data_IF_179986730120
#
_entry.id   IF_179986730120
#
_cell.length_a   1.000
_cell.length_b   1.000
_cell.length_c   1.000
_cell.angle_alpha   90.00
_cell.angle_beta   90.00
_cell.angle_gamma   90.00
#
_symmetry.space_group_name_H-M   'P 1'
#
loop_
_entity.id
_entity.type
_entity.pdbx_description
1 polymer ?
#
# COMPACT_ATOMS: atom_id res chain seq x y z
N UNK A 1 78.30 -27.20 21.64
CA UNK A 1 78.33 -26.03 21.75
C UNK A 1 77.49 -25.29 20.47
N UNK A 2 76.47 -24.54 20.93
CA UNK A 2 76.04 -23.52 19.90
C UNK A 2 75.21 -23.85 18.47
N UNK A 3 74.27 -22.99 17.94
CA UNK A 3 73.53 -22.10 18.17
C UNK A 3 72.26 -22.08 17.36
N UNK A 4 71.15 -21.49 17.84
CA UNK A 4 70.56 -20.39 17.20
C UNK A 4 69.65 -20.57 15.87
N UNK A 5 68.59 -21.16 15.43
CA UNK A 5 67.99 -19.63 15.16
C UNK A 5 66.41 -20.72 14.91
N UNK A 6 65.35 -19.93 15.66
CA UNK A 6 63.84 -19.81 15.34
C UNK A 6 63.73 -18.83 14.36
N UNK A 7 62.89 -18.97 13.66
CA UNK A 7 62.08 -17.75 12.74
C UNK A 7 60.73 -18.05 13.06
N UNK A 8 60.21 -17.08 13.84
CA UNK A 8 58.10 -16.96 13.80
C UNK A 8 57.53 -16.54 12.62
N UNK A 9 56.34 -17.05 12.58
CA UNK A 9 55.49 -16.99 11.29
C UNK A 9 54.48 -16.69 12.28
N UNK A 10 53.84 -15.20 11.72
CA UNK A 10 52.78 -14.46 12.32
C UNK A 10 51.56 -14.87 12.06
N UNK A 11 50.77 -15.32 13.26
CA UNK A 11 49.48 -16.11 12.66
C UNK A 11 48.37 -14.88 11.89
N UNK A 12 47.93 -14.60 11.52
CA UNK A 12 46.66 -13.39 10.53
C UNK A 12 45.54 -14.01 11.06
N UNK A 13 45.30 -13.50 12.31
CA UNK A 13 43.84 -13.50 12.94
C UNK A 13 42.68 -12.22 12.26
N UNK A 14 42.35 -13.26 10.81
CA UNK A 14 41.39 -12.93 10.79
C UNK A 14 39.85 -13.00 11.53
N UNK A 15 39.69 -11.42 11.41
CA UNK A 15 38.58 -10.76 12.59
C UNK A 15 37.37 -10.92 11.88
N UNK A 16 36.70 -11.91 11.48
CA UNK A 16 35.17 -11.85 11.15
C UNK A 16 34.39 -11.04 11.98
N UNK A 17 34.07 -10.02 11.99
CA UNK A 17 33.22 -9.13 12.45
C UNK A 17 31.69 -10.00 11.93
N UNK A 18 31.27 -10.42 12.96
CA UNK A 18 29.67 -10.92 13.36
C UNK A 18 29.05 -9.83 13.21
N UNK A 19 28.58 -9.83 11.67
CA UNK A 19 27.21 -8.83 11.66
C UNK A 19 25.87 -9.17 12.05
N UNK A 20 25.82 -8.83 13.35
CA UNK A 20 24.52 -8.78 14.22
C UNK A 20 23.22 -8.98 13.06
N UNK A 21 22.68 -10.21 12.91
CA UNK A 21 21.40 -10.24 12.09
C UNK A 21 20.49 -9.55 12.86
N UNK A 22 20.13 -8.36 12.05
CA UNK A 22 18.38 -7.60 12.61
C UNK A 22 17.63 -8.43 12.60
N UNK A 23 16.88 -8.58 13.01
CA UNK A 23 15.48 -9.34 13.37
C UNK A 23 14.85 -8.96 12.11
N UNK A 24 14.32 -10.04 11.46
CA UNK A 24 13.43 -9.95 9.99
C UNK A 24 12.26 -9.11 10.33
N UNK A 25 12.20 -8.19 8.81
CA UNK A 25 10.89 -7.00 8.86
C UNK A 25 9.98 -7.43 9.23
N UNK A 26 9.57 -7.06 10.09
CA UNK A 26 7.81 -7.29 10.69
C UNK A 26 7.20 -6.54 9.64
N UNK A 27 5.75 -7.00 9.63
CA UNK A 27 4.58 -6.24 8.96
C UNK A 27 4.47 -5.14 9.84
N UNK A 28 3.91 -4.24 9.29
CA UNK A 28 3.91 -2.83 10.17
C UNK A 28 2.45 -2.89 10.56
N UNK A 29 1.18 -3.59 10.27
CA UNK A 29 0.35 -4.18 10.98
C UNK A 29 0.20 -4.52 12.35
N UNK A 30 1.48 -5.28 12.73
CA UNK A 30 1.46 -6.28 14.26
C UNK A 30 1.89 -4.84 15.27
N UNK A 31 2.44 -3.59 14.67
CA UNK A 31 3.39 -3.05 15.44
C UNK A 31 2.33 -1.39 15.29
N UNK A 32 1.81 -1.55 14.48
CA UNK A 32 0.78 -0.19 14.10
C UNK A 32 -0.55 0.47 15.14
N UNK A 33 0.52 0.78 16.57
CA UNK A 33 -0.23 1.58 17.55
C UNK A 33 -0.10 3.16 16.70
N UNK A 34 -0.75 3.51 15.96
CA UNK A 34 -1.19 5.01 14.94
C UNK A 34 -1.98 5.46 16.50
N UNK A 35 -1.52 6.63 17.25
CA UNK A 35 -2.35 7.36 18.08
C UNK A 35 -3.29 8.23 17.42
N UNK A 36 -4.51 7.10 17.20
CA UNK A 36 -5.35 7.65 16.52
C UNK A 36 -6.46 8.04 17.50
N UNK A 37 -6.39 8.82 18.40
CA UNK A 37 -8.06 9.34 19.76
C UNK A 37 -8.64 10.06 18.79
N UNK A 38 -7.86 10.97 17.79
CA UNK A 38 -8.60 11.22 16.85
C UNK A 38 -9.75 10.87 15.19
N UNK A 39 -10.94 11.16 15.77
CA UNK A 39 -11.62 10.74 14.02
C UNK A 39 -11.06 11.32 13.33
N UNK A 40 -10.00 10.36 12.09
CA UNK A 40 -9.88 11.08 10.83
C UNK A 40 -11.16 11.32 10.25
N UNK A 41 -11.28 12.89 10.45
CA UNK A 41 -12.18 13.36 9.09
C UNK A 41 -11.15 14.19 8.42
N UNK A 42 -11.58 14.14 7.29
CA UNK A 42 -11.61 14.25 5.89
C UNK A 42 -12.12 15.57 5.86
N UNK A 43 -12.08 16.48 4.68
CA UNK A 43 -12.52 17.84 3.96
C UNK A 43 -14.45 18.06 4.45
N UNK A 44 -14.75 18.99 5.03
CA UNK A 44 -16.02 19.37 4.91
C UNK A 44 -16.58 20.06 3.81
N UNK A 45 -17.71 19.32 3.04
CA UNK A 45 -18.08 20.14 1.99
C UNK A 45 -19.33 21.29 3.13
N UNK A 46 -19.68 21.83 1.87
CA UNK A 46 -20.35 23.51 2.38
C UNK A 46 -21.25 23.70 1.84
N UNK A 47 -22.09 22.24 1.66
CA UNK A 47 -23.57 22.86 1.89
C UNK A 47 -24.67 21.94 2.61
N UNK A 48 -24.20 21.07 3.25
CA UNK A 48 -25.60 20.92 3.97
C UNK A 48 -26.22 19.67 4.14
N UNK A 49 -25.68 18.30 3.64
CA UNK A 49 -27.31 17.45 4.38
C UNK A 49 -26.48 15.81 4.06
N UNK A 50 -25.56 15.58 3.38
CA UNK A 50 -24.45 14.66 2.98
C UNK A 50 -23.99 14.44 4.42
N UNK A 51 -24.47 12.88 5.24
CA UNK A 51 -23.73 12.56 6.58
C UNK A 51 -22.68 12.07 5.97
N UNK A 52 -21.53 12.34 6.29
CA UNK A 52 -20.44 11.94 5.68
C UNK A 52 -20.46 10.52 6.85
N UNK A 53 -19.84 9.44 5.84
CA UNK A 53 -19.56 8.26 7.14
C UNK A 53 -18.02 7.98 7.38
N UNK A 54 -17.27 8.29 8.63
CA UNK A 54 -16.55 8.13 9.05
C UNK A 54 -15.49 6.79 9.25
N UNK A 55 -14.14 6.34 9.24
CA UNK A 55 -13.61 5.36 9.53
C UNK A 55 -14.08 4.81 10.89
N UNK A 56 -14.56 3.84 11.39
CA UNK A 56 -14.46 3.62 12.50
C UNK A 56 -13.57 2.41 13.23
N UNK A 57 -13.13 2.55 14.25
CA UNK A 57 -12.06 2.14 14.81
C UNK A 57 -12.39 0.98 16.63
N UNK A 58 -11.75 0.27 16.75
CA UNK A 58 -11.65 -0.41 17.58
C UNK A 58 -9.83 -0.77 18.11
N UNK A 59 -9.55 -0.72 19.27
CA UNK A 59 -8.16 -0.74 19.64
C UNK A 59 -7.31 -0.44 18.49
N UNK A 60 -7.30 0.51 17.55
CA UNK A 60 -6.60 1.41 16.83
C UNK A 60 -6.64 0.43 15.70
N UNK A 61 -7.41 -0.56 15.61
CA UNK A 61 -7.95 -1.26 14.27
C UNK A 61 -9.13 -0.55 13.27
N UNK A 62 -9.02 -0.67 12.11
CA UNK A 62 -10.66 -0.26 11.32
C UNK A 62 -11.26 -1.29 11.84
N UNK A 63 -12.35 -1.06 12.26
CA UNK A 63 -14.00 -2.05 12.39
C UNK A 63 -14.37 -1.52 11.42
N UNK A 64 -15.75 -2.22 10.84
CA UNK A 64 -17.21 -2.00 10.17
C UNK A 64 -17.81 -1.79 11.21
N UNK A 65 -18.56 -0.52 9.95
CA UNK A 65 -19.71 0.46 10.63
C UNK A 65 -20.97 0.18 9.77
N UNK A 66 -21.75 0.51 10.38
CA UNK A 66 -23.43 0.89 9.74
C UNK A 66 -23.21 1.64 8.66
N UNK A 67 -22.49 2.29 8.53
CA UNK A 67 -22.18 3.65 7.55
C UNK A 67 -21.57 2.83 6.39
N UNK A 68 -20.85 2.02 6.75
CA UNK A 68 -19.64 1.51 5.62
C UNK A 68 -20.03 0.58 5.13
N UNK A 69 -20.93 -0.30 5.69
CA UNK A 69 -21.70 -1.67 5.33
C UNK A 69 -22.62 -0.79 4.09
N UNK A 70 -23.37 0.09 4.79
CA UNK A 70 -24.38 0.74 3.30
C UNK A 70 -23.61 1.16 2.13
N UNK A 71 -22.55 1.79 2.64
CA UNK A 71 -21.87 2.53 1.30
C UNK A 71 -21.51 1.47 0.83
N UNK A 72 -21.18 0.20 1.02
CA UNK A 72 -20.79 -0.91 0.19
C UNK A 72 -21.92 -1.62 -0.64
N UNK A 73 -23.30 -1.76 -0.08
CA UNK A 73 -24.62 -2.11 -0.88
C UNK A 73 -24.71 -0.75 -1.93
N UNK A 74 -24.63 0.24 -1.57
CA UNK A 74 -25.05 1.46 -2.58
C UNK A 74 -24.15 1.44 -3.95
N UNK A 75 -22.74 0.82 -4.00
CA UNK A 75 -22.06 1.08 -4.76
C UNK A 75 -22.03 -0.18 -5.79
N UNK A 76 -23.10 -0.77 -5.32
CA UNK A 76 -23.08 -2.54 -5.50
C UNK A 76 -22.42 -3.76 -4.84
N UNK A 77 -22.17 -3.76 -3.92
CA UNK A 77 -21.73 -4.86 -3.07
C UNK A 77 -20.20 -5.65 -3.61
N UNK A 78 -19.83 -6.48 -2.73
CA UNK A 78 -18.60 -7.08 -3.01
C UNK A 78 -18.23 -7.54 -4.24
N UNK A 79 -19.47 -7.55 -5.47
CA UNK A 79 -18.98 -7.62 -6.75
C UNK A 79 -17.84 -6.12 -7.00
N UNK A 80 -18.77 -5.40 -6.98
CA UNK A 80 -18.22 -4.36 -7.37
C UNK A 80 -16.72 -3.98 -7.06
N UNK A 81 -17.02 -4.22 -5.97
CA UNK A 81 -14.92 -4.05 -5.24
C UNK A 81 -14.18 -5.16 -5.58
N UNK A 82 -14.85 -5.89 -5.86
CA UNK A 82 -14.09 -7.33 -7.11
C UNK A 82 -13.49 -6.79 -8.25
N UNK A 83 -14.15 -6.39 -9.19
CA UNK A 83 -13.98 -5.84 -10.36
C UNK A 83 -13.12 -4.87 -9.64
N UNK A 84 -13.15 -3.71 -8.90
CA UNK A 84 -11.97 -3.02 -8.72
C UNK A 84 -10.78 -3.65 -8.41
N UNK A 85 -10.64 -3.95 -7.70
CA UNK A 85 -9.43 -4.94 -7.31
C UNK A 85 -8.62 -5.98 -7.96
N UNK A 86 -9.47 -6.25 -9.03
CA UNK A 86 -8.87 -7.45 -10.15
C UNK A 86 -8.01 -6.09 -11.37
N UNK A 87 -9.22 -5.05 -11.62
CA UNK A 87 -8.70 -4.01 -12.68
C UNK A 87 -7.55 -3.49 -11.79
N UNK A 88 -7.51 -3.77 -10.56
CA UNK A 88 -6.18 -2.75 -10.23
C UNK A 88 -4.97 -3.66 -9.83
N UNK A 89 -5.07 -5.14 -9.91
CA UNK A 89 -3.80 -5.88 -9.99
C UNK A 89 -3.81 -6.47 -11.38
N UNK A 90 -4.66 -6.21 -12.41
CA UNK A 90 -3.64 -5.77 -14.00
C UNK A 90 -2.66 -5.22 -14.56
N UNK A 91 -2.85 -3.98 -13.57
CA UNK A 91 -2.10 -2.67 -13.91
C UNK A 91 -0.83 -3.16 -12.77
N UNK A 92 -0.90 -3.52 -12.03
CA UNK A 92 -0.28 -3.83 -10.87
C UNK A 92 1.13 -4.77 -11.52
N UNK A 93 0.60 -5.93 -12.10
CA UNK A 93 1.09 -6.87 -12.67
C UNK A 93 2.20 -6.58 -14.25
N UNK A 94 1.94 -5.10 -14.31
CA UNK A 94 2.08 -4.75 -15.59
C UNK A 94 3.05 -3.37 -15.49
N UNK A 95 2.85 -3.26 -14.09
CA UNK A 95 3.65 -1.74 -13.83
C UNK A 95 5.27 -2.09 -13.10
N UNK A 96 6.26 -1.24 -14.13
CA UNK A 96 7.71 -2.01 -13.90
C UNK A 96 8.04 -1.74 -12.66
N UNK A 97 7.43 -1.25 -11.37
CA UNK A 97 8.38 -0.85 -10.08
C UNK A 97 7.02 -1.93 -9.34
N UNK A 98 6.12 -2.01 -9.41
CA UNK A 98 5.24 -3.00 -8.39
C UNK A 98 5.41 -4.46 -8.33
N UNK A 99 5.49 -4.91 -9.94
CA UNK A 99 5.72 -6.27 -10.27
C UNK A 99 6.41 -7.10 -9.72
N UNK A 100 7.49 -6.60 -9.16
CA UNK A 100 8.55 -6.79 -8.46
C UNK A 100 7.90 -7.66 -7.20
N UNK A 101 7.10 -6.96 -6.56
CA UNK A 101 6.63 -7.73 -5.21
C UNK A 101 5.92 -8.82 -5.58
N UNK A 102 5.01 -9.34 -6.55
CA UNK A 102 4.53 -10.24 -7.05
C UNK A 102 5.27 -11.55 -6.26
N UNK A 103 4.52 -12.21 -5.51
CA UNK A 103 4.76 -13.65 -4.80
C UNK A 103 4.29 -14.41 -5.69
N UNK A 104 2.69 -14.61 -5.80
CA UNK A 104 1.92 -15.62 -6.26
C UNK A 104 1.77 -15.19 -7.67
N UNK A 105 1.68 -16.82 -7.59
CA UNK A 105 1.70 -16.59 -9.68
C UNK A 105 0.16 -16.64 -10.25
N UNK A 106 -0.80 -16.77 -9.61
CA UNK A 106 -2.48 -17.02 -9.63
C UNK A 106 -3.04 -15.49 -10.76
N UNK A 107 -2.30 -14.95 -10.93
CA UNK A 107 -2.65 -13.71 -11.79
C UNK A 107 -3.62 -12.30 -10.97
N UNK A 108 -4.23 -11.45 -11.62
CA UNK A 108 -4.94 -10.55 -11.33
C UNK A 108 -6.21 -10.90 -10.52
N UNK A 109 -6.43 -12.20 -11.03
CA UNK A 109 -7.68 -13.09 -10.42
C UNK A 109 -7.90 -13.26 -8.77
N UNK A 110 -6.98 -14.13 -8.51
CA UNK A 110 -6.68 -14.70 -7.66
C UNK A 110 -5.94 -13.52 -6.44
N UNK A 111 -5.56 -12.82 -6.90
CA UNK A 111 -5.12 -11.11 -5.74
C UNK A 111 -6.59 -10.45 -5.78
N UNK A 112 -6.86 -9.95 -6.99
CA UNK A 112 -8.11 -9.48 -6.76
C UNK A 112 -9.37 -9.84 -5.75
N UNK A 113 -9.20 -11.14 -5.97
CA UNK A 113 -9.82 -12.32 -4.69
C UNK A 113 -9.95 -11.53 -3.38
N UNK A 114 -8.22 -12.14 -3.06
CA UNK A 114 -8.65 -11.93 -1.75
C UNK A 114 -8.50 -10.55 -1.15
N UNK A 115 -7.84 -9.65 -1.99
CA UNK A 115 -8.10 -8.26 -1.50
C UNK A 115 -9.58 -7.58 -1.98
N UNK A 116 -10.06 -7.99 -2.28
CA UNK A 116 -11.43 -7.68 -2.08
C UNK A 116 -12.39 -8.12 -1.27
N UNK A 117 -12.31 -9.41 -1.33
CA UNK A 117 -12.88 -10.13 0.40
C UNK A 117 -12.39 -9.60 1.48
N UNK A 118 -10.98 -8.68 1.64
CA UNK A 118 -10.14 -8.11 2.84
C UNK A 118 -11.38 -7.08 2.54
N UNK A 119 -11.05 -6.21 1.72
CA UNK A 119 -12.22 -4.88 1.74
C UNK A 119 -13.68 -4.97 2.01
N UNK A 120 -14.49 -5.99 1.76
CA UNK A 120 -15.71 -6.24 1.92
C UNK A 120 -16.04 -6.58 3.04
N UNK A 121 -15.17 -7.11 4.29
CA UNK A 121 -14.85 -7.31 5.19
C UNK A 121 -14.37 -6.40 6.22
N UNK A 122 -13.99 -5.39 5.92
CA UNK A 122 -13.59 -3.72 6.31
C UNK A 122 -14.59 -2.68 6.32
N UNK A 123 -15.27 -3.06 5.15
CA UNK A 123 -16.69 -2.37 5.40
C UNK A 123 -17.57 -2.79 5.91
N UNK A 124 -17.52 -4.38 6.18
CA UNK A 124 -19.29 -5.09 6.36
C UNK A 124 -20.36 -5.09 5.87
N UNK A 125 -21.06 -5.70 5.99
CA UNK A 125 -22.28 -5.54 5.42
C UNK A 125 -22.70 -7.03 4.74
N UNK A 126 -21.57 -7.90 4.31
CA UNK A 126 -21.87 -9.01 3.71
C UNK A 126 -21.12 -10.23 4.32
N UNK A 127 -20.60 -10.36 5.43
CA UNK A 127 -20.14 -11.01 6.57
C UNK A 127 -18.73 -10.86 6.37
N UNK A 128 -17.84 -11.84 6.52
CA UNK A 128 -16.35 -12.08 6.85
C UNK A 128 -15.47 -12.69 5.88
N UNK A 129 -16.09 -12.68 4.73
CA UNK A 129 -15.63 -13.19 3.60
C UNK A 129 -14.05 -13.78 3.51
N UNK A 130 -13.31 -12.74 4.44
CA UNK A 130 -11.95 -13.04 4.06
C UNK A 130 -11.71 -14.10 4.98
N UNK A 131 -12.18 -13.69 6.23
CA UNK A 131 -11.93 -14.85 7.64
C UNK A 131 -12.28 -15.87 7.33
N UNK A 132 -13.62 -16.54 6.95
CA UNK A 132 -14.60 -17.50 6.68
C UNK A 132 -13.73 -18.25 5.63
N UNK A 133 -12.71 -17.93 4.59
CA UNK A 133 -11.85 -18.67 4.01
C UNK A 133 -10.61 -19.26 3.93
N UNK A 134 -10.66 -18.43 5.57
CA UNK A 134 -9.27 -18.76 6.17
C UNK A 134 -8.05 -17.65 5.64
N UNK A 135 -8.36 -16.57 5.38
CA UNK A 135 -7.93 -15.51 4.46
C UNK A 135 -7.20 -14.09 5.74
N UNK A 136 -7.54 -14.63 7.11
CA UNK A 136 -7.96 -13.04 7.92
C UNK A 136 -6.34 -12.89 8.22
N UNK A 137 -5.49 -13.76 8.70
CA UNK A 137 -4.15 -13.24 8.48
C UNK A 137 -3.35 -13.09 7.39
N UNK A 138 -3.42 -13.50 6.39
CA UNK A 138 -3.07 -13.99 5.48
C UNK A 138 -2.37 -12.78 4.73
N UNK A 139 -3.19 -11.32 4.69
CA UNK A 139 -2.54 -9.73 4.59
C UNK A 139 -1.30 -9.87 5.20
N UNK A 140 -1.05 -10.04 6.29
CA UNK A 140 0.00 -10.01 7.03
C UNK A 140 1.11 -10.75 6.52
N UNK A 141 1.47 -11.82 5.92
CA UNK A 141 2.18 -12.89 5.66
C UNK A 141 2.65 -12.46 4.24
N UNK A 142 1.16 -12.10 3.44
CA UNK A 142 1.31 -11.26 1.85
C UNK A 142 2.19 -10.18 1.71
N UNK A 143 2.51 -9.27 2.79
CA UNK A 143 3.11 -8.32 3.04
C UNK A 143 4.97 -8.56 3.37
N UNK A 144 4.83 -9.41 4.24
CA UNK A 144 5.77 -9.77 4.83
C UNK A 144 7.20 -10.62 3.73
N UNK A 145 6.13 -11.43 2.75
CA UNK A 145 6.74 -12.21 1.53
C UNK A 145 7.22 -11.04 0.44
N UNK A 146 6.41 -10.18 0.44
CA UNK A 146 6.25 -9.54 -0.80
C UNK A 146 7.51 -8.69 -0.76
N UNK A 147 7.71 -8.44 0.71
CA UNK A 147 9.41 -7.40 0.87
C UNK A 147 10.56 -7.85 0.86
N UNK A 148 10.45 -9.46 0.88
CA UNK A 148 11.20 -10.65 0.14
C UNK A 148 10.74 -11.22 -0.84
N UNK A 149 10.11 -10.59 -2.07
CA UNK A 149 10.23 -11.22 -3.30
C UNK A 149 11.40 -11.61 -3.76
N UNK A 150 11.65 -12.47 -4.79
CA UNK A 150 13.10 -12.59 -5.49
C UNK A 150 12.87 -11.84 -6.66
N UNK A 151 11.52 -10.99 -7.19
CA UNK A 151 11.84 -10.30 -8.45
C UNK A 151 12.47 -8.86 -8.11
N UNK A 152 12.76 -8.70 -6.51
CA UNK A 152 13.24 -7.31 -6.07
C UNK A 152 14.12 -7.50 -5.73
N UNK A 153 15.07 -5.87 -6.45
CA UNK A 153 16.61 -6.16 -6.49
C UNK A 153 17.36 -6.57 -5.01
N UNK A 154 18.49 -7.53 -5.14
CA UNK A 154 19.26 -7.98 -3.73
C UNK A 154 19.31 -6.52 -2.48
N UNK A 155 19.56 -5.47 -2.57
CA UNK A 155 19.42 -4.51 -2.03
C UNK A 155 18.23 -4.46 -1.22
N UNK A 156 17.40 -4.34 -2.28
CA UNK A 156 15.98 -3.75 -1.57
C UNK A 156 15.13 -4.85 -1.16
N UNK A 157 15.72 -6.02 -1.00
CA UNK A 157 15.04 -7.16 -0.22
C UNK A 157 15.06 -7.51 1.22
N UNK A 158 13.78 -7.55 1.90
CA UNK A 158 13.58 -7.24 3.30
C UNK A 158 12.93 -5.89 3.17
N UNK A 159 13.27 -4.19 2.26
CA UNK A 159 12.81 -3.34 2.83
C UNK A 159 11.25 -3.59 2.65
N UNK A 160 10.34 -2.61 3.59
CA UNK A 160 8.92 -2.12 3.20
C UNK A 160 8.65 -1.75 1.86
N UNK A 161 7.32 -1.47 1.42
CA UNK A 161 6.91 -0.30 0.57
C UNK A 161 7.72 0.55 1.48
N UNK A 162 8.39 1.76 -0.14
CA UNK A 162 8.85 3.18 -0.05
C UNK A 162 7.73 4.37 -0.51
N UNK A 163 8.15 5.35 -0.17
CA UNK A 163 7.12 6.11 -0.46
C UNK A 163 6.93 6.54 -1.98
N UNK A 164 7.69 5.79 -3.04
CA UNK A 164 7.22 5.36 -4.68
C UNK A 164 6.56 4.71 -4.86
N UNK A 165 6.64 3.05 -4.09
CA UNK A 165 5.94 2.30 -4.31
C UNK A 165 4.33 2.92 -3.92
N UNK A 166 4.14 3.56 -2.65
CA UNK A 166 2.95 3.84 -1.86
C UNK A 166 2.55 4.59 -3.16
N UNK A 167 2.88 5.84 -3.94
CA UNK A 167 2.41 6.72 -4.54
C UNK A 167 1.99 5.70 -5.78
N UNK A 168 2.76 4.94 -6.61
CA UNK A 168 2.46 4.30 -7.58
C UNK A 168 1.04 3.51 -7.35
N UNK A 169 0.69 2.62 -6.48
CA UNK A 169 -0.36 1.85 -5.43
C UNK A 169 -1.34 2.82 -5.62
N UNK A 170 -1.30 3.88 -4.84
CA UNK A 170 -2.52 4.60 -4.63
C UNK A 170 -2.85 4.98 -5.81
N UNK A 171 -2.14 5.54 -7.39
CA UNK A 171 -2.84 6.49 -8.44
C UNK A 171 -3.65 4.81 -9.27
N UNK A 172 -2.88 3.58 -9.55
CA UNK A 172 -3.00 2.78 -9.58
C UNK A 172 -4.39 2.61 -8.60
N UNK A 173 -4.90 2.39 -7.77
CA UNK A 173 -5.66 1.89 -7.03
C UNK A 173 -7.16 2.92 -7.60
N UNK A 174 -6.89 4.38 -7.16
CA UNK A 174 -7.38 4.93 -7.82
C UNK A 174 -7.92 5.47 -8.94
N UNK A 175 -7.19 4.89 -9.79
CA UNK A 175 -7.50 4.42 -11.35
C UNK A 175 -8.74 3.57 -11.74
N UNK A 176 -8.15 2.44 -10.76
CA UNK A 176 -9.10 1.01 -11.20
C UNK A 176 -10.75 1.65 -10.62
N UNK A 177 -10.99 2.37 -9.58
CA UNK A 177 -11.97 2.49 -8.59
C UNK A 177 -12.97 3.43 -9.51
N UNK A 178 -12.23 4.32 -10.16
CA UNK A 178 -12.84 5.27 -11.18
C UNK A 178 -13.16 4.29 -12.72
N UNK A 179 -12.52 3.02 -12.70
CA UNK A 179 -12.94 2.36 -13.90
C UNK A 179 -14.29 1.93 -13.98
N UNK A 180 -14.34 1.79 -12.23
CA UNK A 180 -16.05 0.79 -11.90
C UNK A 180 -16.79 2.00 -11.72
N UNK A 181 -16.43 3.59 -12.20
CA UNK A 181 -17.48 4.36 -11.88
C UNK A 181 -17.70 4.63 -9.82
N UNK A 182 -16.85 4.30 -8.97
CA UNK A 182 -17.25 4.23 -7.67
C UNK A 182 -16.76 5.72 -7.35
N UNK A 183 -16.19 6.43 -7.65
CA UNK A 183 -16.01 8.26 -7.55
C UNK A 183 -16.98 8.51 -8.02
N UNK A 184 -18.08 8.19 -8.22
CA UNK A 184 -19.70 8.98 -8.59
C UNK A 184 -20.08 9.00 -7.73
N UNK A 185 -20.15 7.99 -6.47
CA UNK A 185 -21.02 8.14 -5.17
C UNK A 185 -20.02 8.75 -4.07
N UNK A 186 -20.18 10.06 -3.97
CA UNK A 186 -19.57 10.93 -3.07
C UNK A 186 -19.24 10.21 -1.84
N UNK A 187 -20.21 9.92 -1.44
CA UNK A 187 -19.64 9.62 0.34
C UNK A 187 -19.23 7.77 0.14
N UNK A 188 -19.23 6.94 -0.92
CA UNK A 188 -18.27 6.18 -0.30
C UNK A 188 -16.77 6.35 -1.05
N UNK A 189 -16.52 7.80 -2.28
CA UNK A 189 -14.95 7.90 -2.46
C UNK A 189 -14.63 8.77 -1.41
N UNK A 190 -15.65 9.87 -0.91
CA UNK A 190 -14.93 10.19 0.30
C UNK A 190 -14.45 9.66 1.43
N UNK A 191 -15.12 8.40 2.09
CA UNK A 191 -14.86 7.33 2.91
C UNK A 191 -13.63 6.44 2.45
N UNK A 192 -13.72 6.27 0.83
CA UNK A 192 -12.46 5.42 0.27
C UNK A 192 -11.16 6.43 0.28
N UNK A 193 -11.00 7.94 0.57
CA UNK A 193 -9.98 8.77 0.62
C UNK A 193 -9.51 8.18 1.42
N UNK A 194 -10.27 8.50 2.70
CA UNK A 194 -9.99 8.45 4.23
C UNK A 194 -9.77 6.77 4.34
N UNK A 195 -10.15 5.94 4.22
CA UNK A 195 -9.63 4.46 4.52
C UNK A 195 -8.52 4.51 3.78
N UNK A 196 -8.11 4.72 2.57
CA UNK A 196 -6.92 4.69 1.47
C UNK A 196 -5.48 5.93 2.15
N UNK A 197 -5.98 6.17 2.62
CA UNK A 197 -4.90 7.76 3.71
C UNK A 197 -4.66 6.76 4.83
N UNK A 198 -5.60 5.63 5.86
CA UNK A 198 -5.16 5.20 7.11
C UNK A 198 -4.03 4.18 6.96
N UNK A 199 -4.57 3.39 5.49
CA UNK A 199 -3.95 2.11 4.94
C UNK A 199 -2.21 2.23 4.90
N UNK A 200 -2.84 3.81 3.88
CA UNK A 200 -0.76 3.89 3.40
C UNK A 200 0.28 4.10 4.48
N UNK A 201 -0.40 5.05 5.63
CA UNK A 201 0.40 5.79 6.52
C UNK A 201 0.92 4.30 7.54
N UNK A 202 0.47 2.79 7.16
CA UNK A 202 0.85 2.18 8.05
C UNK A 202 2.31 1.71 7.60
N UNK A 203 2.45 2.21 6.20
CA UNK A 203 3.61 1.21 5.36
C UNK A 203 4.30 2.56 5.14
N UNK A 204 4.21 3.68 5.10
CA UNK A 204 5.08 5.14 4.95
C UNK A 204 4.33 5.97 5.45
N UNK A 205 4.92 6.99 6.44
CA UNK A 205 4.12 8.02 6.67
C UNK A 205 4.10 8.91 6.02
N UNK A 206 4.44 9.45 5.39
CA UNK A 206 4.46 10.48 4.21
C UNK A 206 3.64 10.66 3.03
N UNK A 207 3.40 9.36 2.74
CA UNK A 207 2.49 8.49 1.95
C UNK A 207 1.63 9.42 1.98
N UNK A 208 0.87 9.48 3.41
CA UNK A 208 -0.60 9.97 3.22
C UNK A 208 -0.90 11.16 2.93
N UNK A 209 -0.09 12.23 2.84
CA UNK A 209 0.09 13.51 2.19
C UNK A 209 -0.57 13.13 0.63
N UNK A 210 -0.28 12.32 -0.20
CA UNK A 210 -0.23 11.92 -1.22
C UNK A 210 -1.67 11.56 -1.89
N UNK A 211 -2.24 11.23 -1.03
CA UNK A 211 -3.68 10.18 -1.28
C UNK A 211 -4.45 11.08 -2.12
N UNK A 212 -4.73 12.22 -1.64
CA UNK A 212 -5.95 13.45 -2.86
C UNK A 212 -5.08 13.49 -3.98
N UNK A 213 -3.69 14.01 -4.03
CA UNK A 213 -2.77 13.72 -5.36
C UNK A 213 -3.03 12.71 -5.84
N UNK A 214 -2.91 11.84 -5.80
CA UNK A 214 -3.42 10.50 -6.22
C UNK A 214 -4.52 10.14 -7.08
N UNK A 215 -5.58 10.24 -5.78
CA UNK A 215 -7.00 10.52 -6.54
C UNK A 215 -7.12 11.33 -7.59
N UNK A 216 -7.07 13.01 -7.41
CA UNK A 216 -6.70 13.76 -8.79
C UNK A 216 -5.86 13.21 -9.95
N UNK A 217 -4.69 12.86 -9.47
CA UNK A 217 -3.79 12.72 -10.86
C UNK A 217 -4.77 11.10 -11.83
N UNK A 218 -5.54 10.22 -11.06
CA UNK A 218 -6.96 9.34 -11.71
C UNK A 218 -7.86 10.08 -12.36
N UNK A 219 -8.06 11.30 -12.42
CA UNK A 219 -9.00 11.95 -13.31
C UNK A 219 -8.67 12.77 -14.87
N UNK A 220 -7.36 12.83 -14.51
CA UNK A 220 -6.65 13.09 -16.17
C UNK A 220 -6.30 12.01 -17.43
N UNK A 221 -6.97 12.03 -18.11
CA UNK A 221 -6.45 10.60 -19.26
C UNK A 221 -5.16 11.52 -19.44
N UNK A 222 -4.69 12.31 -19.72
CA UNK A 222 -3.10 12.83 -20.21
C UNK A 222 -2.11 12.09 -19.14
N UNK A 223 -2.43 11.91 -17.82
CA UNK A 223 -1.65 11.20 -16.96
C UNK A 223 -1.84 9.61 -17.14
N UNK A 224 -2.69 9.39 -17.62
CA UNK A 224 -3.00 8.17 -17.62
C UNK A 224 -2.27 7.59 -19.09
N UNK A 225 -2.06 8.62 -19.94
CA UNK A 225 -2.02 8.15 -21.12
C UNK A 225 -0.12 7.94 -21.43
N UNK A 226 0.73 9.16 -20.82
CA UNK A 226 1.60 9.70 -20.18
C UNK A 226 2.01 8.39 -19.81
N UNK A 227 1.01 7.45 -18.55
CA UNK A 227 1.89 6.58 -17.96
C UNK A 227 2.16 5.40 -18.80
N UNK A 228 1.51 5.11 -19.81
CA UNK A 228 1.13 3.86 -20.87
C UNK A 228 2.15 3.92 -22.03
N UNK A 229 2.42 5.08 -22.20
CA UNK A 229 3.58 5.81 -23.47
C UNK A 229 5.13 5.47 -22.92
N UNK A 230 5.16 6.09 -21.65
CA UNK A 230 6.19 5.65 -20.59
C UNK A 230 6.55 4.02 -20.32
N UNK A 231 5.70 3.06 -20.92
CA UNK A 231 5.68 1.82 -20.92
C UNK A 231 5.40 1.05 -19.43
N UNK A 232 4.57 2.05 -18.91
CA UNK A 232 4.34 1.87 -17.33
C UNK A 232 5.06 2.23 -16.06
N UNK A 233 5.82 3.32 -16.49
CA UNK A 233 6.57 3.45 -15.35
C UNK A 233 6.13 5.26 -15.02
N UNK A 234 6.13 5.35 -14.21
CA UNK A 234 5.76 6.77 -13.30
C UNK A 234 7.06 7.56 -13.19
N UNK A 235 7.62 8.15 -14.25
CA UNK A 235 8.61 8.86 -14.25
C UNK A 235 8.59 9.90 -12.90
N UNK A 236 7.62 10.67 -12.97
CA UNK A 236 7.35 11.97 -12.32
C UNK A 236 7.37 11.54 -10.84
N UNK A 237 7.11 10.08 -10.28
CA UNK A 237 7.12 9.82 -8.50
C UNK A 237 8.17 8.46 -8.74
N UNK A 238 8.73 8.38 -9.23
CA UNK A 238 10.01 7.35 -8.98
C UNK A 238 11.26 8.68 -8.65
N UNK A 239 11.70 8.27 -7.54
CA UNK A 239 13.03 9.15 -6.92
C UNK A 239 12.94 10.68 -6.87
N UNK A 240 11.59 11.04 -7.20
CA UNK A 240 11.44 12.68 -7.01
C UNK A 240 11.43 12.19 -5.19
N UNK A 241 11.73 13.54 -4.67
CA UNK A 241 12.19 13.44 -3.05
C UNK A 241 10.73 14.66 -2.30
N UNK A 242 10.54 14.45 -1.13
CA UNK A 242 9.81 15.72 -0.22
C UNK A 242 10.03 16.91 -0.37
N UNK A 243 11.89 17.14 -0.74
CA UNK A 243 12.36 18.39 -1.09
C UNK A 243 12.07 19.10 -2.33
N UNK A 244 12.15 18.03 -3.58
CA UNK A 244 11.56 18.61 -4.81
C UNK A 244 10.22 18.89 -4.98
N UNK A 245 9.10 18.34 -4.08
CA UNK A 245 7.71 18.61 -4.23
C UNK A 245 7.23 19.64 -3.01
N UNK A 246 8.10 20.14 -2.23
CA UNK A 246 7.98 21.38 -1.29
C UNK A 246 8.63 22.65 -2.26
N UNK A 247 9.71 22.49 -3.26
CA UNK A 247 10.48 23.41 -3.99
C UNK A 247 9.12 23.75 -5.80
N UNK A 248 8.86 22.73 -5.80
CA UNK A 248 7.82 23.19 -6.74
C UNK A 248 6.53 23.81 -6.52
N UNK A 249 6.22 23.12 -5.14
CA UNK A 249 4.79 23.95 -4.61
C UNK A 249 5.15 25.35 -3.82
N UNK A 250 6.31 26.35 -3.70
CA UNK A 250 6.85 27.50 -3.60
C UNK A 250 7.20 28.25 -4.74
N UNK A 251 6.57 27.37 -5.66
CA UNK A 251 7.41 28.07 -7.24
C UNK A 251 6.12 28.54 -8.31
N UNK A 252 4.63 27.85 -7.56
CA UNK A 252 3.36 28.28 -8.08
C UNK A 252 2.91 29.30 -7.45
#
# INVERSE_FOLDING_TARGET
MSESALKSGEENKSHTKSIAKSPPPRCPFRAANISLNKKIRGPQDSKGDFKRVELAFEDGKTVPSKGSAKLLKEIGGGKVALKMCISFYEKFLLDTVLHKFKVENDGAEGHGIRFADWLVEQMGGEGTPATDKGRGDQREWAHVRSYFAKGREPHKQGQRFQLDDCRIWMRLMFWSARQQGLHKHQGFWEWYILFMRYYVDIYQDDAKHFVEESAEWSTNPDNIKEYLDAGRTMEDVIGVTMEDIEADTKKQ
#
